data_IF_502168480272
#
_entry.id   IF_502168480272
#
_cell.length_a   1.000
_cell.length_b   1.000
_cell.length_c   1.000
_cell.angle_alpha   90.00
_cell.angle_beta   90.00
_cell.angle_gamma   90.00
#
_symmetry.space_group_name_H-M   'P 1'
#
loop_
_entity.id
_entity.type
_entity.pdbx_description
1 polymer ?
#
# COMPACT_ATOMS: atom_id res chain seq x y z
N UNK A 1 11.31 10.78 -9.32
CA UNK A 1 10.51 10.38 -10.73
C UNK A 1 9.47 11.47 -10.70
N UNK A 2 9.19 11.65 -12.09
CA UNK A 2 7.94 12.24 -11.97
C UNK A 2 6.56 10.94 -11.77
N UNK A 3 5.56 11.08 -11.66
CA UNK A 3 4.38 10.23 -10.93
C UNK A 3 3.11 11.02 -11.46
N UNK A 4 2.32 10.49 -12.51
CA UNK A 4 1.06 10.97 -13.09
C UNK A 4 0.08 10.21 -12.95
N UNK A 5 -1.26 10.26 -12.91
CA UNK A 5 -2.36 10.22 -13.11
C UNK A 5 -2.21 9.00 -14.16
N UNK A 6 -2.60 7.99 -13.97
CA UNK A 6 -2.63 6.99 -15.18
C UNK A 6 -3.46 6.78 -16.45
N UNK A 7 -4.82 7.66 -16.07
CA UNK A 7 -5.43 8.41 -16.93
C UNK A 7 -5.36 9.89 -17.67
N UNK A 8 -4.74 10.81 -16.81
CA UNK A 8 -4.97 12.26 -16.80
C UNK A 8 -5.57 12.94 -16.14
N UNK A 9 -7.05 12.73 -15.40
CA UNK A 9 -7.80 13.29 -13.85
C UNK A 9 -7.10 12.20 -12.60
N UNK A 10 -6.80 12.95 -11.84
CA UNK A 10 -6.48 12.64 -11.00
C UNK A 10 -7.64 12.10 -9.57
N UNK A 11 -8.89 13.00 -10.38
CA UNK A 11 -10.02 13.28 -9.54
C UNK A 11 -10.72 11.54 -9.69
N UNK A 12 -10.76 10.94 -10.71
CA UNK A 12 -11.48 9.59 -11.08
C UNK A 12 -10.58 8.83 -11.38
N UNK A 13 -9.65 8.81 -11.08
CA UNK A 13 -8.68 7.66 -10.42
C UNK A 13 -7.35 7.84 -9.81
N UNK A 14 -7.56 6.87 -8.63
CA UNK A 14 -6.23 7.06 -7.27
C UNK A 14 -5.26 6.36 -8.14
N UNK A 15 -5.10 5.40 -8.97
CA UNK A 15 -3.71 4.92 -9.86
C UNK A 15 -2.40 6.02 -10.07
N UNK A 16 -1.49 6.00 -9.23
CA UNK A 16 -0.24 7.08 -10.08
C UNK A 16 0.06 6.07 -10.85
N UNK A 17 0.89 6.59 -11.99
CA UNK A 17 1.89 5.79 -12.83
C UNK A 17 3.39 6.84 -12.62
N UNK A 18 4.36 5.70 -13.24
CA UNK A 18 5.49 6.26 -13.52
C UNK A 18 6.42 5.64 -14.80
N UNK A 19 6.86 6.30 -14.97
CA UNK A 19 7.71 6.43 -16.52
C UNK A 19 8.88 5.38 -16.07
N UNK A 20 8.84 3.78 -16.80
CA UNK A 20 10.45 3.08 -16.48
C UNK A 20 11.19 4.39 -17.64
N UNK A 21 12.85 4.51 -17.28
CA UNK A 21 13.84 4.78 -18.23
C UNK A 21 14.38 3.78 -19.34
N UNK A 22 14.87 4.22 -20.14
CA UNK A 22 15.44 3.41 -21.08
C UNK A 22 16.27 2.54 -20.28
N UNK A 23 16.05 1.03 -21.00
CA UNK A 23 16.38 -0.19 -20.26
C UNK A 23 16.49 -0.28 -18.75
N UNK A 24 15.17 0.02 -18.25
CA UNK A 24 14.34 -0.28 -17.34
C UNK A 24 13.68 -1.53 -17.70
N UNK A 25 13.62 -2.59 -16.48
CA UNK A 25 12.11 -3.33 -16.75
C UNK A 25 11.76 -4.15 -15.42
N UNK A 26 10.66 -4.68 -14.64
CA UNK A 26 10.48 -5.21 -13.88
C UNK A 26 11.25 -6.35 -13.57
N UNK A 27 11.81 -6.88 -12.01
CA UNK A 27 12.83 -7.47 -12.21
C UNK A 27 11.87 -9.00 -11.35
N UNK A 28 11.69 -10.11 -11.77
CA UNK A 28 10.97 -11.11 -11.21
C UNK A 28 12.29 -11.69 -10.23
N UNK A 29 11.55 -11.56 -8.91
CA UNK A 29 12.52 -12.26 -7.96
C UNK A 29 11.46 -13.43 -7.15
N UNK A 30 11.74 -14.66 -7.24
CA UNK A 30 11.38 -15.71 -6.83
C UNK A 30 11.81 -16.00 -5.29
N UNK A 31 10.21 -16.13 -4.48
CA UNK A 31 10.61 -15.87 -3.09
C UNK A 31 9.62 -17.61 -2.76
N UNK A 32 10.30 -18.34 -1.83
CA UNK A 32 10.42 -20.19 -1.66
C UNK A 32 9.56 -19.71 -0.42
N UNK A 33 8.72 -20.97 0.49
CA UNK A 33 8.50 -20.78 1.41
C UNK A 33 8.55 -20.41 2.51
N UNK A 34 8.71 -19.33 3.59
CA UNK A 34 9.96 -19.87 4.90
C UNK A 34 10.84 -18.12 4.35
N UNK A 35 10.60 -17.72 2.83
CA UNK A 35 11.57 -16.24 2.70
C UNK A 35 10.28 -15.16 2.68
N UNK A 36 11.39 -14.21 3.17
CA UNK A 36 10.90 -12.68 3.13
C UNK A 36 11.17 -11.75 2.23
N UNK A 37 10.67 -10.60 1.88
CA UNK A 37 11.19 -9.73 1.07
C UNK A 37 11.14 -8.57 2.43
N UNK A 38 12.19 -7.61 2.01
CA UNK A 38 12.49 -6.30 2.89
C UNK A 38 12.44 -5.10 1.84
N UNK A 39 11.73 -4.10 1.92
CA UNK A 39 11.84 -3.15 0.95
C UNK A 39 11.38 -1.89 1.82
N UNK A 40 11.78 -0.72 1.69
CA UNK A 40 11.39 0.49 1.60
C UNK A 40 10.16 0.94 0.96
N UNK A 41 8.88 2.30 1.47
CA UNK A 41 8.36 2.59 0.74
C UNK A 41 8.64 3.26 -0.88
N UNK A 42 9.82 3.87 -1.00
CA UNK A 42 10.40 3.95 -2.29
C UNK A 42 10.62 3.32 -3.24
N UNK A 43 10.46 1.55 -3.06
CA UNK A 43 11.09 0.91 -3.68
C UNK A 43 9.33 0.48 -4.70
N UNK A 44 9.86 0.66 -5.66
CA UNK A 44 8.49 -0.03 -6.88
C UNK A 44 8.48 -1.47 -7.27
N UNK A 45 7.44 -1.57 -5.97
CA UNK A 45 7.26 -3.41 -6.33
C UNK A 45 6.00 -3.90 -6.70
N UNK A 46 5.59 -5.37 -6.90
CA UNK A 46 4.33 -5.65 -7.21
C UNK A 46 4.50 -7.39 -7.47
N UNK A 47 2.97 -7.38 -7.29
CA UNK A 47 2.98 -9.41 -7.61
C UNK A 47 2.81 -9.47 -8.95
N UNK A 48 2.92 -10.63 -9.81
CA UNK A 48 2.34 -11.19 -11.23
C UNK A 48 0.98 -11.67 -10.62
N UNK A 49 0.46 -11.69 -11.51
CA UNK A 49 -0.97 -12.13 -11.85
C UNK A 49 -0.95 -14.57 -10.90
N UNK A 50 -1.92 -14.74 -10.14
CA UNK A 50 -2.14 -16.07 -10.23
C UNK A 50 -1.74 -16.61 -11.66
N UNK A 51 -0.98 -17.47 -11.59
CA UNK A 51 -1.26 -18.43 -12.60
C UNK A 51 -1.46 -20.29 -12.22
N UNK A 52 -1.86 -20.53 -11.20
CA UNK A 52 -2.36 -21.47 -10.62
C UNK A 52 -3.99 -21.48 -10.81
N UNK A 53 -4.40 -22.28 -11.21
CA UNK A 53 -5.67 -23.25 -11.16
C UNK A 53 -6.17 -24.11 -9.73
N UNK A 54 -5.11 -24.18 -8.95
CA UNK A 54 -5.38 -25.05 -7.85
C UNK A 54 -5.33 -24.06 -6.62
N UNK A 55 -4.03 -23.56 -6.69
CA UNK A 55 -4.05 -22.85 -5.51
C UNK A 55 -3.76 -21.07 -5.43
N UNK A 56 -3.80 -20.93 -4.45
CA UNK A 56 -4.10 -19.36 -3.99
C UNK A 56 -2.64 -19.14 -3.40
N UNK A 57 -1.60 -17.76 -3.55
CA UNK A 57 -0.55 -17.16 -3.16
C UNK A 57 -1.08 -16.26 -2.14
N UNK A 58 -0.62 -16.17 -0.96
CA UNK A 58 -0.59 -15.39 0.34
C UNK A 58 0.29 -14.95 0.57
N UNK A 59 0.10 -13.58 0.73
CA UNK A 59 1.29 -12.58 1.55
C UNK A 59 1.11 -12.10 2.96
N UNK A 60 1.80 -12.09 4.35
CA UNK A 60 1.45 -11.60 5.08
C UNK A 60 2.64 -10.20 5.36
N UNK A 61 1.99 -9.36 5.58
CA UNK A 61 2.70 -7.63 5.69
C UNK A 61 2.80 -7.17 7.09
N UNK A 62 4.01 -6.98 6.99
CA UNK A 62 4.34 -5.76 8.10
C UNK A 62 4.68 -4.65 7.88
N UNK A 63 3.87 -3.56 7.74
CA UNK A 63 4.50 -2.43 7.69
C UNK A 63 4.96 -1.42 9.25
N UNK A 64 6.05 -1.15 8.69
CA UNK A 64 6.99 -0.93 9.80
C UNK A 64 7.25 0.99 9.79
N UNK A 65 6.77 1.75 10.67
CA UNK A 65 7.17 3.45 10.71
C UNK A 65 7.62 3.78 11.89
N UNK A 66 8.26 4.76 11.45
CA UNK A 66 8.95 5.76 13.08
C UNK A 66 7.78 6.38 13.34
N UNK A 67 7.82 6.34 15.20
CA UNK A 67 6.93 7.27 15.35
C UNK A 67 6.43 8.65 15.20
N UNK A 68 7.84 9.54 14.91
CA UNK A 68 8.26 10.73 14.26
C UNK A 68 6.87 11.01 13.02
N UNK A 69 7.20 9.50 11.99
CA UNK A 69 6.35 9.56 10.72
C UNK A 69 4.71 9.58 11.23
N UNK A 70 4.64 8.64 11.76
CA UNK A 70 2.92 8.83 11.94
C UNK A 70 2.59 10.25 12.57
N UNK A 71 3.56 10.78 14.01
CA UNK A 71 2.95 11.89 13.86
C UNK A 71 2.60 12.83 12.87
N UNK A 72 3.50 13.14 11.99
CA UNK A 72 3.24 13.79 11.13
C UNK A 72 2.10 13.89 9.87
N UNK A 73 1.90 12.20 9.59
CA UNK A 73 1.04 11.50 8.80
C UNK A 73 -0.14 12.40 9.85
N UNK A 74 -0.56 11.84 11.10
CA UNK A 74 -1.91 12.51 11.25
C UNK A 74 -2.06 13.71 11.88
N UNK A 75 -0.75 14.58 12.07
CA UNK A 75 -1.22 15.42 11.68
C UNK A 75 -1.62 16.79 10.58
N UNK A 76 -1.38 15.50 9.70
CA UNK A 76 -2.03 16.07 8.07
C UNK A 76 -3.48 15.44 7.77
N UNK A 77 -3.67 14.65 8.64
CA UNK A 77 -5.11 13.82 8.73
C UNK A 77 -5.03 12.43 8.37
N UNK A 78 -3.75 11.79 7.80
CA UNK A 78 -4.11 10.27 7.53
C UNK A 78 -4.19 9.88 9.05
N UNK A 79 -4.82 8.36 8.71
CA UNK A 79 -5.22 7.60 9.42
C UNK A 79 -4.69 6.20 9.22
N UNK A 80 -4.01 5.39 10.40
CA UNK A 80 -3.69 3.91 9.81
C UNK A 80 -4.57 2.71 10.30
N UNK A 81 -5.23 2.60 9.72
CA UNK A 81 -7.15 1.98 10.08
C UNK A 81 -6.94 1.17 10.90
N UNK A 82 -5.45 0.20 11.31
CA UNK A 82 -6.00 -1.00 11.67
C UNK A 82 -5.19 -0.53 13.55
N UNK A 83 -4.14 0.40 13.66
CA UNK A 83 -3.16 0.59 14.92
C UNK A 83 -3.80 1.82 15.33
N UNK A 84 -4.56 1.94 14.92
CA UNK A 84 -5.01 4.13 15.72
C UNK A 84 -6.14 2.94 16.40
N UNK A 85 -6.18 4.05 17.57
CA UNK A 85 -7.41 3.75 18.87
C UNK A 85 -8.83 4.07 17.70
N UNK A 86 -9.81 3.24 18.40
CA UNK A 86 -11.12 2.96 17.94
C UNK A 86 -12.11 4.34 18.11
N UNK A 87 -11.65 5.04 18.92
CA UNK A 87 -12.11 6.72 18.97
C UNK A 87 -11.54 7.14 17.33
N UNK A 88 -10.76 7.55 16.96
CA UNK A 88 -9.70 7.75 15.71
C UNK A 88 -10.56 7.32 14.48
N UNK A 89 -11.32 6.06 14.76
CA UNK A 89 -11.16 5.14 13.32
C UNK A 89 -12.81 5.82 13.30
N UNK A 90 -13.39 5.24 14.36
CA UNK A 90 -15.30 6.12 14.44
C UNK A 90 -15.18 7.59 14.18
N UNK A 91 -14.39 8.59 14.12
CA UNK A 91 -14.52 9.96 13.65
C UNK A 91 -14.58 9.87 12.28
N UNK A 92 -13.93 8.95 11.65
CA UNK A 92 -13.77 9.50 10.09
C UNK A 92 -13.80 8.46 9.59
N UNK A 93 -14.27 7.00 9.75
CA UNK A 93 -15.13 6.10 8.83
C UNK A 93 -16.31 6.33 8.30
N UNK A 94 -17.11 7.26 9.08
CA UNK A 94 -18.37 7.55 8.30
C UNK A 94 -19.45 6.98 8.81
N UNK A 95 -19.27 5.94 9.18
CA UNK A 95 -20.86 4.34 9.70
C UNK A 95 -20.11 4.95 11.53
N UNK A 96 -21.07 5.57 12.09
CA UNK A 96 -21.55 5.43 13.41
C UNK A 96 -22.49 4.27 13.29
N UNK A 97 -21.42 3.18 14.04
CA UNK A 97 -22.34 2.17 14.31
C UNK A 97 -23.01 2.56 15.93
N UNK A 98 -24.94 2.80 15.66
CA UNK A 98 -25.33 3.07 16.53
C UNK A 98 -25.44 1.83 17.21
N UNK A 99 -24.76 1.69 18.33
CA UNK A 99 -24.95 0.60 19.63
C UNK A 99 -26.63 -0.05 19.48
N UNK A 100 -26.45 -1.09 18.98
CA UNK A 100 -27.66 -1.60 19.46
C UNK A 100 -27.43 -2.98 20.81
#
# INVERSE_FOLDING_TARGET
RPHHPATGDRARQHTLVTDLRPGEAPIPISIRRGDITVHTEGVLHGSGGNRSTTSRRRAYINAYRSIDTVRQERALGFTHSHNDDQQVLNSVDGLLATDG
#
